data_IF_105646764204
#
_entry.id   IF_105646764204
#
_cell.length_a   1.000
_cell.length_b   1.000
_cell.length_c   1.000
_cell.angle_alpha   90.00
_cell.angle_beta   90.00
_cell.angle_gamma   90.00
#
_symmetry.space_group_name_H-M   'P 1'
#
loop_
_entity.id
_entity.type
_entity.pdbx_description
1 polymer ?
#
# COMPACT_ATOMS: atom_id res chain seq x y z
N UNK A 1 -30.63 -17.01 -18.24
CA UNK A 1 -31.09 -15.59 -18.38
C UNK A 1 -30.30 -14.78 -16.98
N UNK A 2 -29.52 -14.71 -17.11
CA UNK A 2 -28.14 -13.79 -17.56
C UNK A 2 -29.12 -12.57 -17.43
N UNK A 3 -28.49 -11.63 -16.13
CA UNK A 3 -28.56 -10.24 -16.06
C UNK A 3 -26.92 -9.91 -15.26
N UNK A 4 -26.29 -9.53 -16.34
CA UNK A 4 -25.49 -8.28 -15.78
C UNK A 4 -24.32 -8.84 -15.31
N UNK A 5 -23.47 -9.77 -15.65
CA UNK A 5 -21.96 -10.07 -15.47
C UNK A 5 -21.39 -9.24 -16.20
N UNK A 6 -21.41 -7.30 -16.30
CA UNK A 6 -20.38 -6.53 -16.89
C UNK A 6 -19.17 -6.43 -16.13
N UNK A 7 -17.65 -7.40 -16.41
CA UNK A 7 -16.84 -6.85 -15.90
C UNK A 7 -16.34 -6.01 -16.45
N UNK A 8 -16.24 -4.68 -15.97
CA UNK A 8 -14.80 -3.96 -16.88
C UNK A 8 -13.82 -4.60 -16.60
N UNK A 9 -13.00 -4.91 -18.09
CA UNK A 9 -11.49 -5.70 -17.63
C UNK A 9 -10.61 -4.03 -17.45
N UNK A 10 -9.43 -4.69 -17.07
CA UNK A 10 -8.76 -3.45 -16.59
C UNK A 10 -8.17 -2.45 -17.96
N UNK A 11 -8.11 -3.11 -19.25
CA UNK A 11 -7.98 -2.24 -20.08
C UNK A 11 -9.27 -1.24 -20.71
N UNK A 12 -10.52 -1.77 -20.55
CA UNK A 12 -11.75 -0.40 -20.95
C UNK A 12 -11.79 0.15 -19.62
N UNK A 13 -11.14 -0.21 -18.48
CA UNK A 13 -11.22 0.81 -17.27
C UNK A 13 -10.29 1.71 -17.72
N UNK A 14 -9.14 1.38 -18.03
CA UNK A 14 -7.96 2.69 -18.24
C UNK A 14 -8.42 3.41 -18.98
N UNK A 15 -9.13 3.35 -20.45
CA UNK A 15 -10.24 4.08 -21.32
C UNK A 15 -11.32 4.79 -20.90
N UNK A 16 -11.98 4.25 -19.80
CA UNK A 16 -12.39 5.28 -19.16
C UNK A 16 -11.46 6.03 -17.97
N UNK A 17 -11.08 5.98 -17.57
CA UNK A 17 -10.13 6.66 -16.73
C UNK A 17 -9.13 7.88 -17.74
N UNK A 18 -9.28 8.10 -18.82
CA UNK A 18 -8.57 8.68 -19.36
C UNK A 18 -9.53 9.76 -20.54
N UNK A 19 -10.77 9.34 -20.38
CA UNK A 19 -12.25 10.31 -20.53
C UNK A 19 -12.61 10.84 -19.17
N UNK A 20 -12.21 10.14 -17.64
CA UNK A 20 -12.47 10.84 -16.57
C UNK A 20 -11.69 12.16 -15.92
N UNK A 21 -10.03 11.57 -16.36
CA UNK A 21 -9.03 12.61 -16.29
C UNK A 21 -9.09 13.95 -17.32
N UNK A 22 -9.74 13.19 -18.70
CA UNK A 22 -10.17 15.00 -19.73
C UNK A 22 -11.85 15.70 -19.12
N UNK A 23 -13.13 14.88 -18.82
CA UNK A 23 -14.08 14.92 -18.88
C UNK A 23 -14.37 15.59 -16.73
N UNK A 24 -13.91 15.00 -16.06
CA UNK A 24 -14.16 15.58 -14.59
C UNK A 24 -13.03 15.99 -13.60
N UNK A 25 -11.90 16.05 -13.90
CA UNK A 25 -10.76 16.52 -13.42
C UNK A 25 -10.53 17.72 -13.35
N UNK A 26 -11.01 18.65 -14.24
CA UNK A 26 -10.76 20.29 -14.53
C UNK A 26 -11.52 21.18 -13.08
N UNK A 27 -12.83 20.59 -12.86
CA UNK A 27 -13.79 21.42 -11.17
C UNK A 27 -13.27 20.86 -9.86
N UNK A 28 -13.51 19.66 -10.32
CA UNK A 28 -13.10 18.80 -8.80
C UNK A 28 -11.87 18.52 -8.44
N UNK A 29 -11.34 18.09 -9.42
CA UNK A 29 -9.33 18.82 -8.51
C UNK A 29 -9.40 20.44 -7.87
N UNK A 30 -9.27 20.86 -8.76
CA UNK A 30 -9.42 22.74 -7.45
C UNK A 30 -9.66 22.10 -6.71
N UNK A 31 -10.58 21.70 -5.84
CA UNK A 31 -11.55 21.63 -4.71
C UNK A 31 -10.36 20.30 -3.44
N UNK A 32 -9.68 19.95 -4.13
CA UNK A 32 -8.95 18.61 -3.56
C UNK A 32 -8.12 18.38 -4.43
N UNK A 33 -6.48 19.77 -4.59
CA UNK A 33 -5.86 19.88 -5.01
C UNK A 33 -4.78 20.29 -4.23
N UNK A 34 -5.57 20.49 -2.89
CA UNK A 34 -4.45 20.51 -1.72
C UNK A 34 -3.64 19.30 -1.60
N UNK A 35 -2.11 19.51 -1.39
CA UNK A 35 -1.40 18.07 -2.46
C UNK A 35 -1.55 16.75 -1.51
N UNK A 36 -1.44 15.99 -2.40
CA UNK A 36 -1.39 14.64 -1.23
C UNK A 36 -1.15 15.07 -0.22
N UNK A 37 -2.28 14.17 0.94
CA UNK A 37 -1.86 13.99 2.17
C UNK A 37 -0.50 13.19 2.71
N UNK A 38 0.66 14.35 2.64
CA UNK A 38 1.90 13.49 2.40
C UNK A 38 1.94 13.11 4.02
N UNK A 39 2.31 12.18 4.51
CA UNK A 39 2.69 11.87 5.95
C UNK A 39 4.09 12.09 5.96
N UNK A 40 4.86 13.13 5.96
CA UNK A 40 6.21 13.40 5.89
C UNK A 40 6.48 12.99 7.53
N UNK A 41 7.95 11.98 7.65
CA UNK A 41 8.25 12.26 8.74
C UNK A 41 9.05 13.23 9.53
N UNK A 42 9.22 13.18 10.48
CA UNK A 42 10.03 14.75 11.55
C UNK A 42 11.36 14.33 12.09
N UNK A 43 12.12 14.69 11.18
CA UNK A 43 13.58 14.71 11.92
C UNK A 43 13.68 14.58 13.43
N UNK A 44 13.12 16.02 13.39
CA UNK A 44 13.41 16.62 15.21
C UNK A 44 13.28 15.68 16.60
N UNK A 45 11.95 14.99 15.74
CA UNK A 45 11.02 14.38 16.32
C UNK A 45 10.79 12.68 16.81
N UNK A 46 12.14 12.43 15.89
CA UNK A 46 12.25 11.41 15.41
C UNK A 46 11.42 10.27 15.05
N UNK A 47 10.30 10.93 14.52
CA UNK A 47 8.99 10.14 14.59
C UNK A 47 8.10 10.73 13.34
N UNK A 48 6.88 9.97 12.92
CA UNK A 48 5.72 10.81 12.23
C UNK A 48 4.90 12.16 13.17
N UNK A 49 4.08 12.89 12.44
CA UNK A 49 2.85 13.26 13.39
C UNK A 49 2.04 12.67 13.79
N UNK A 50 1.28 13.22 14.87
CA UNK A 50 0.20 12.50 15.28
C UNK A 50 -0.79 12.63 13.99
N UNK A 51 -1.76 11.44 13.67
CA UNK A 51 -2.73 11.78 12.57
C UNK A 51 -3.87 12.64 12.76
N UNK A 52 -4.71 13.32 11.49
CA UNK A 52 -5.76 13.92 11.79
C UNK A 52 -6.78 13.28 11.86
N UNK A 53 -6.57 11.73 11.63
CA UNK A 53 -7.89 10.39 11.80
C UNK A 53 -7.90 10.24 13.22
N UNK A 54 -9.14 10.26 13.78
CA UNK A 54 -9.28 9.75 15.08
C UNK A 54 -8.59 8.00 15.16
N UNK A 55 -7.70 8.72 16.66
CA UNK A 55 -7.00 6.83 17.27
C UNK A 55 -7.83 5.94 17.21
N UNK A 56 -9.28 5.59 17.35
CA UNK A 56 -10.17 5.00 17.42
C UNK A 56 -11.28 4.50 16.09
N UNK A 57 -10.29 4.98 14.69
CA UNK A 57 -10.24 4.41 13.15
C UNK A 57 -9.74 3.36 12.60
N UNK A 58 -10.13 2.59 11.78
CA UNK A 58 -9.66 1.67 11.48
C UNK A 58 -9.04 2.30 10.02
N UNK A 59 -7.90 1.91 9.86
CA UNK A 59 -6.83 2.20 8.24
C UNK A 59 -6.68 0.60 7.65
N UNK A 60 -6.66 1.19 6.30
CA UNK A 60 -5.70 -0.03 5.42
C UNK A 60 -4.70 0.55 4.96
N UNK A 61 -3.37 -0.13 5.24
CA UNK A 61 -1.77 0.08 4.17
C UNK A 61 -2.26 -0.86 3.29
N UNK A 62 -1.85 -0.19 2.03
CA UNK A 62 -1.81 -1.13 0.87
C UNK A 62 -0.65 -1.19 -0.24
N UNK A 63 -0.16 -2.79 -0.31
CA UNK A 63 1.27 -2.70 -0.88
C UNK A 63 1.80 -4.17 -1.28
N UNK A 64 2.36 -3.87 -2.89
CA UNK A 64 2.67 -5.40 -3.05
C UNK A 64 3.53 -6.33 -2.13
N UNK A 65 4.39 -5.90 -1.15
CA UNK A 65 5.06 -6.60 -0.35
C UNK A 65 5.56 -7.57 -1.08
N UNK A 66 6.66 -7.58 -1.91
CA UNK A 66 7.07 -8.89 -2.78
C UNK A 66 9.11 -8.38 -2.80
N UNK A 67 9.54 -8.84 -2.07
CA UNK A 67 9.20 -9.24 -0.43
C UNK A 67 9.20 -7.98 0.26
N UNK A 68 8.37 -8.10 1.54
CA UNK A 68 8.09 -6.85 2.67
C UNK A 68 9.64 -6.73 2.86
N UNK A 69 9.66 -5.37 3.96
CA UNK A 69 11.01 -5.02 4.17
C UNK A 69 10.83 -4.20 5.39
N UNK A 70 11.90 -3.73 6.17
CA UNK A 70 11.99 -2.94 7.00
C UNK A 70 11.26 -1.58 7.03
N UNK A 71 11.71 -0.67 6.15
CA UNK A 71 10.63 0.33 5.76
C UNK A 71 9.33 0.29 5.64
N UNK A 72 8.81 -0.90 5.61
CA UNK A 72 7.58 -1.17 5.13
C UNK A 72 6.48 -1.66 7.16
N UNK A 73 7.69 -1.95 8.01
CA UNK A 73 7.35 -2.49 9.21
C UNK A 73 7.46 -1.34 10.08
N UNK A 74 8.31 -0.72 9.73
CA UNK A 74 8.17 0.79 10.59
C UNK A 74 6.73 1.74 10.36
N UNK A 75 6.25 1.36 8.99
CA UNK A 75 5.56 1.99 8.77
C UNK A 75 3.80 1.45 9.48
N UNK A 76 3.78 0.32 9.70
CA UNK A 76 3.10 -0.77 10.25
C UNK A 76 3.19 -0.46 11.35
N UNK A 77 4.31 -0.36 12.07
CA UNK A 77 4.38 0.08 13.70
C UNK A 77 3.89 1.26 13.96
N UNK A 78 4.04 2.37 13.33
CA UNK A 78 3.37 3.94 13.46
C UNK A 78 2.27 3.86 13.41
N UNK A 79 1.36 2.92 11.97
CA UNK A 79 0.10 3.22 12.09
C UNK A 79 -0.55 2.57 13.25
N UNK A 80 -0.09 0.91 13.76
CA UNK A 80 -0.44 0.18 14.88
C UNK A 80 -0.80 1.32 16.09
N UNK A 81 0.42 1.98 16.16
CA UNK A 81 0.61 2.69 17.72
C UNK A 81 -0.81 4.17 17.45
N UNK A 82 -1.18 4.35 16.16
CA UNK A 82 -1.73 5.57 15.69
C UNK A 82 -3.32 4.78 15.56
N UNK A 83 -3.85 3.97 15.29
CA UNK A 83 -4.75 3.78 14.64
C UNK A 83 -5.53 2.30 15.83
N UNK A 84 -6.90 1.96 15.94
CA UNK A 84 -7.17 0.87 17.04
C UNK A 84 -7.01 -0.24 16.46
N UNK A 85 -7.22 -0.57 14.64
CA UNK A 85 -7.18 -1.42 13.79
C UNK A 85 -6.03 -1.01 12.48
N UNK A 86 -5.46 -1.73 11.96
CA UNK A 86 -4.53 -1.52 11.24
C UNK A 86 -4.43 -3.26 9.89
N UNK A 87 -5.24 -2.45 8.72
CA UNK A 87 -5.57 -3.78 8.00
C UNK A 87 -4.78 -3.75 6.78
N UNK A 88 -3.41 -4.47 6.66
CA UNK A 88 -2.02 -4.54 5.82
C UNK A 88 -2.76 -5.67 4.62
N UNK A 89 -3.20 -4.72 3.32
CA UNK A 89 -3.41 -5.30 2.38
C UNK A 89 -2.74 -5.65 1.41
N UNK A 90 -1.97 -7.13 0.83
CA UNK A 90 -1.36 -7.69 -0.27
C UNK A 90 -2.01 -7.43 -1.24
N UNK A 91 -2.08 -6.90 -2.18
CA UNK A 91 -2.32 -6.34 -3.70
C UNK A 91 -1.41 -7.64 -4.60
N UNK A 92 -2.41 -8.55 -4.78
CA UNK A 92 -2.13 -9.15 -6.17
C UNK A 92 -2.89 -8.33 -7.20
N UNK A 93 -1.77 -8.26 -8.46
CA UNK A 93 -2.28 -7.21 -9.30
C UNK A 93 -1.72 -9.32 -10.59
N UNK A 94 -3.08 -9.27 -11.03
CA UNK A 94 -3.06 -10.36 -11.99
C UNK A 94 -1.72 -10.29 -13.40
N UNK A 95 -1.68 -8.47 -13.56
CA UNK A 95 -0.70 -8.41 -14.71
C UNK A 95 0.86 -8.17 -14.57
N UNK A 96 0.83 -8.62 -13.37
CA UNK A 96 2.28 -8.49 -12.93
C UNK A 96 2.90 -10.13 -12.33
N UNK A 97 3.75 -10.30 -12.47
CA UNK A 97 4.43 -11.92 -12.04
C UNK A 97 5.47 -11.60 -11.00
N UNK A 98 4.48 -12.26 -9.79
CA UNK A 98 5.31 -12.38 -8.28
C UNK A 98 6.48 -13.84 -8.62
N UNK A 99 7.52 -13.67 -8.06
CA UNK A 99 8.66 -14.98 -7.44
C UNK A 99 7.92 -15.71 -6.85
N UNK A 100 6.92 -14.93 -5.62
CA UNK A 100 6.33 -16.20 -4.89
C UNK A 100 5.21 -15.73 -4.41
N UNK A 101 4.75 -16.82 -4.06
CA UNK A 101 2.58 -16.35 -3.99
C UNK A 101 2.22 -15.54 -2.91
N UNK A 102 1.00 -14.76 -3.19
CA UNK A 102 0.65 -14.16 -2.39
C UNK A 102 0.47 -14.59 -0.67
N UNK A 103 0.26 -16.09 -0.67
CA UNK A 103 0.25 -16.57 0.78
C UNK A 103 1.82 -16.55 1.41
N UNK A 104 2.71 -17.05 0.49
CA UNK A 104 4.38 -16.73 1.05
C UNK A 104 4.31 -15.10 1.81
N UNK A 105 4.10 -14.35 0.84
CA UNK A 105 4.07 -13.29 1.39
C UNK A 105 3.59 -12.26 2.34
N UNK A 106 2.31 -12.95 2.36
CA UNK A 106 1.50 -13.17 3.91
C UNK A 106 2.23 -13.44 5.33
N UNK A 107 2.63 -14.84 4.95
CA UNK A 107 3.68 -15.37 5.89
C UNK A 107 4.65 -14.63 6.67
N UNK A 108 5.49 -14.13 5.59
CA UNK A 108 6.63 -13.15 5.90
C UNK A 108 5.89 -11.61 6.21
N UNK A 109 5.27 -11.34 6.12
CA UNK A 109 4.37 -9.66 7.00
C UNK A 109 4.08 -10.54 8.31
N UNK A 110 3.41 -11.36 8.79
CA UNK A 110 2.63 -11.94 9.62
C UNK A 110 3.70 -11.89 10.65
N UNK A 111 4.91 -12.77 10.14
CA UNK A 111 5.89 -12.95 11.35
C UNK A 111 6.27 -11.76 11.81
N UNK A 112 7.25 -10.93 10.46
CA UNK A 112 7.35 -9.08 10.86
C UNK A 112 6.71 -8.27 11.75
N UNK A 113 5.12 -8.77 11.50
CA UNK A 113 4.22 -7.52 12.52
C UNK A 113 4.71 -8.92 14.21
N UNK A 114 4.28 -9.78 13.80
CA UNK A 114 4.40 -10.54 15.51
C UNK A 114 5.59 -10.26 16.19
N UNK A 115 6.64 -9.58 15.40
CA UNK A 115 7.72 -9.24 16.01
C UNK A 115 8.01 -8.29 16.52
N UNK A 116 7.32 -7.15 16.38
CA UNK A 116 7.18 -6.47 16.87
C UNK A 116 5.94 -5.82 17.64
N UNK A 117 4.83 -6.88 17.71
CA UNK A 117 3.91 -6.69 18.68
C UNK A 117 2.74 -6.04 18.18
N UNK A 118 2.94 -5.94 16.81
CA UNK A 118 1.49 -5.42 16.10
C UNK A 118 0.29 -6.28 16.29
N UNK A 119 -0.13 -6.13 17.50
CA UNK A 119 -1.46 -7.32 17.78
C UNK A 119 -2.58 -6.98 16.96
N UNK A 120 -2.93 -5.61 16.67
CA UNK A 120 -3.93 -4.89 15.93
C UNK A 120 -3.76 -4.55 14.35
N UNK A 121 -2.86 -5.26 14.18
CA UNK A 121 -2.64 -5.53 12.27
C UNK A 121 -2.87 -6.79 11.61
N UNK A 122 -3.96 -6.57 11.17
CA UNK A 122 -4.58 -7.57 10.06
C UNK A 122 -3.75 -7.94 8.92
N UNK A 123 -3.46 -9.05 7.93
CA UNK A 123 -3.10 -8.91 6.81
C UNK A 123 -4.12 -9.83 5.83
N UNK A 124 -4.36 -8.89 5.06
CA UNK A 124 -5.73 -9.68 3.67
C UNK A 124 -4.39 -10.01 2.11
N UNK A 125 -5.05 -10.42 1.26
CA UNK A 125 -4.58 -11.31 0.42
C UNK A 125 -5.59 -10.34 -0.46
N UNK A 126 -5.65 -9.51 -1.39
CA UNK A 126 -6.73 -8.79 -2.03
C UNK A 126 -6.18 -8.70 -3.68
N UNK A 127 -7.44 -9.52 -4.46
CA UNK A 127 -7.39 -9.21 -6.14
C UNK A 127 -7.91 -8.29 -6.77
N UNK A 128 -8.90 -7.39 -6.05
CA UNK A 128 -9.61 -6.52 -6.40
C UNK A 128 -9.09 -5.25 -6.26
N UNK A 129 -9.79 -4.03 -6.89
CA UNK A 129 -9.67 -2.71 -6.10
C UNK A 129 -9.53 -2.51 -4.49
N UNK A 130 -8.52 -2.67 -4.07
CA UNK A 130 -8.55 -2.08 -2.43
C UNK A 130 -9.44 -1.32 -1.87
N UNK A 131 -9.98 -0.29 -2.71
CA UNK A 131 -10.98 0.44 -2.08
C UNK A 131 -12.06 -0.24 -1.77
N UNK A 132 -12.95 -1.35 -2.32
CA UNK A 132 -13.69 -2.07 -1.97
C UNK A 132 -13.28 -2.95 -1.11
N UNK A 133 -12.36 -3.41 -0.54
CA UNK A 133 -11.74 -4.81 0.76
C UNK A 133 -12.27 -3.27 1.86
N UNK A 134 -11.42 -2.23 1.65
CA UNK A 134 -11.32 -1.16 2.25
C UNK A 134 -12.64 -0.83 3.42
N UNK A 135 -13.69 -0.56 2.56
CA UNK A 135 -15.12 -0.58 2.46
C UNK A 135 -15.74 -1.43 3.39
N UNK A 136 -15.96 -2.53 2.67
CA UNK A 136 -16.15 -4.34 3.83
C UNK A 136 -15.75 -4.13 5.25
N UNK A 137 -14.29 -3.35 5.20
CA UNK A 137 -13.61 -3.44 6.07
C UNK A 137 -13.88 -2.74 7.43
N UNK A 138 -14.86 -1.44 7.13
CA UNK A 138 -14.69 -0.25 7.85
C UNK A 138 -14.00 0.84 7.81
N UNK A 139 -13.06 0.81 7.11
CA UNK A 139 -11.90 1.88 6.83
C UNK A 139 -11.84 3.02 6.78
N UNK A 140 -11.21 4.05 7.91
CA UNK A 140 -11.86 5.77 7.20
C UNK A 140 -10.73 5.83 5.91
N UNK A 141 -9.94 5.66 6.10
CA UNK A 141 -8.64 5.88 5.02
C UNK A 141 -8.05 4.99 4.67
N UNK A 142 -6.67 5.22 3.87
CA UNK A 142 -6.05 4.40 2.89
C UNK A 142 -4.61 5.13 2.79
N UNK A 143 -3.84 3.98 3.23
CA UNK A 143 -1.96 4.65 3.25
C UNK A 143 -1.45 3.63 2.22
N UNK A 144 -0.59 4.42 1.74
CA UNK A 144 0.59 4.25 0.75
C UNK A 144 1.50 4.46 1.36
N UNK A 145 2.55 3.98 0.96
CA UNK A 145 4.37 3.58 1.47
C UNK A 145 4.79 4.53 0.25
N UNK A 146 5.37 5.56 0.13
CA UNK A 146 6.34 5.99 -0.94
C UNK A 146 7.66 6.34 -0.61
N UNK A 147 8.98 6.32 -0.87
CA UNK A 147 10.04 6.73 -1.16
C UNK A 147 10.04 8.04 -0.63
N UNK A 148 9.77 8.86 -2.35
CA UNK A 148 9.66 10.25 -2.41
C UNK A 148 8.27 10.99 -2.86
N UNK A 149 7.90 12.39 -2.50
CA UNK A 149 7.12 12.14 -3.82
C UNK A 149 7.34 12.86 -5.17
N UNK A 150 8.30 13.12 -5.18
CA UNK A 150 8.94 13.33 -6.69
C UNK A 150 9.49 12.30 -7.41
N UNK A 151 9.41 10.91 -6.76
CA UNK A 151 9.38 9.56 -7.67
C UNK A 151 8.65 8.98 -8.00
N UNK A 152 7.67 8.78 -6.98
CA UNK A 152 6.20 7.76 -6.48
C UNK A 152 5.53 8.89 -6.87
N UNK A 153 5.31 9.85 -6.90
CA UNK A 153 3.96 11.26 -6.52
C UNK A 153 3.19 10.98 -8.05
N UNK A 154 3.79 10.89 -9.64
CA UNK A 154 3.21 10.52 -10.69
C UNK A 154 2.43 9.47 -10.81
N UNK A 155 2.59 7.85 -10.24
CA UNK A 155 2.16 6.79 -10.32
C UNK A 155 1.01 7.38 -8.82
N UNK A 156 0.82 7.67 -7.96
CA UNK A 156 0.35 7.50 -6.69
C UNK A 156 -0.68 9.09 -6.65
N UNK A 157 -0.42 9.72 -7.20
CA UNK A 157 -1.28 10.64 -8.19
C UNK A 157 -2.72 9.71 -9.31
N UNK A 158 -2.24 8.81 -9.60
CA UNK A 158 -3.08 8.40 -10.59
C UNK A 158 -3.59 7.40 -9.84
N UNK A 159 -3.33 6.72 -8.90
CA UNK A 159 -4.00 6.10 -7.77
C UNK A 159 -5.00 6.66 -6.65
N UNK A 160 -4.66 8.02 -6.63
CA UNK A 160 -5.59 9.23 -5.98
C UNK A 160 -6.52 9.18 -6.80
N UNK A 161 -6.47 9.61 -7.88
CA UNK A 161 -7.87 10.10 -8.68
C UNK A 161 -8.89 8.98 -8.92
N UNK A 162 -8.22 7.70 -9.09
CA UNK A 162 -8.92 6.57 -9.05
C UNK A 162 -9.54 6.27 -7.79
N UNK A 163 -9.00 6.09 -7.03
CA UNK A 163 -9.62 6.17 -5.56
C UNK A 163 -10.98 7.44 -5.61
N UNK A 164 -10.85 8.79 -5.81
CA UNK A 164 -11.62 9.27 -5.79
C UNK A 164 -12.43 9.27 -6.86
N UNK A 165 -12.56 9.03 -7.82
CA UNK A 165 -13.06 9.31 -9.40
C UNK A 165 -14.03 7.97 -9.20
N UNK A 166 -13.49 6.77 -9.19
CA UNK A 166 -14.57 5.48 -9.43
C UNK A 166 -15.58 5.03 -8.88
N UNK A 167 -15.52 5.71 -7.40
CA UNK A 167 -16.51 5.04 -6.45
C UNK A 167 -17.49 6.21 -6.80
N UNK A 168 -17.51 7.17 -7.44
CA UNK A 168 -18.10 8.02 -7.71
C UNK A 168 -19.08 7.46 -8.61
N UNK A 169 -18.47 7.19 -9.69
CA UNK A 169 -18.55 6.47 -11.41
C UNK A 169 -19.52 5.07 -11.33
N UNK A 170 -18.95 4.50 -9.90
CA UNK A 170 -19.68 2.75 -10.07
C UNK A 170 -20.41 2.72 -9.23
N UNK A 171 -20.85 3.27 -8.65
CA UNK A 171 -21.99 3.45 -7.72
C UNK A 171 -21.66 2.50 -5.76
N UNK A 172 -20.21 3.02 -5.79
CA UNK A 172 -19.12 2.12 -4.94
C UNK A 172 -19.50 3.02 -3.72
N UNK A 173 -20.34 4.22 -3.64
CA UNK A 173 -20.17 5.25 -2.54
C UNK A 173 -19.39 6.48 -2.98
N UNK A 174 -19.39 7.15 -1.40
CA UNK A 174 -18.38 8.26 -1.35
C UNK A 174 -16.79 7.84 -1.22
N UNK A 175 -15.75 9.10 -2.19
CA UNK A 175 -14.87 8.71 -1.97
C UNK A 175 -13.88 8.39 -0.38
N UNK A 176 -13.14 7.44 -0.23
CA UNK A 176 -12.09 7.49 0.89
C UNK A 176 -10.78 8.42 0.87
N UNK A 177 -10.72 8.81 1.64
CA UNK A 177 -9.28 9.78 2.13
C UNK A 177 -8.03 8.75 1.71
N UNK A 178 -7.20 9.04 0.68
CA UNK A 178 -5.55 8.49 0.52
C UNK A 178 -4.67 9.23 0.90
N UNK A 179 -3.69 8.67 2.05
CA UNK A 179 -2.37 9.07 2.50
C UNK A 179 -1.64 8.80 2.24
N UNK A 180 -0.37 9.68 2.00
CA UNK A 180 1.22 8.80 1.22
C UNK A 180 2.18 9.32 2.23
N UNK A 181 2.72 7.80 3.05
CA UNK A 181 3.63 7.92 4.33
C UNK A 181 5.22 7.94 3.42
N UNK A 182 5.69 8.63 4.08
CA UNK A 182 7.59 8.49 3.63
C UNK A 182 7.66 7.68 4.31
N UNK A 183 8.47 6.30 4.03
CA UNK A 183 9.67 5.49 5.10
C UNK A 183 10.58 6.32 5.48
N UNK A 184 10.78 6.14 6.89
CA UNK A 184 11.73 6.48 7.51
C UNK A 184 13.22 6.83 6.81
N UNK A 185 13.42 8.01 7.43
CA UNK A 185 14.98 8.27 6.82
C UNK A 185 16.14 7.05 6.55
N UNK A 186 16.01 6.56 7.76
CA UNK A 186 17.49 5.25 7.70
C UNK A 186 17.22 4.21 6.54
N UNK A 187 15.72 4.15 5.99
CA UNK A 187 15.58 3.13 5.18
C UNK A 187 14.65 3.84 3.77
N UNK A 188 14.94 4.89 2.71
CA UNK A 188 15.08 5.59 2.35
C UNK A 188 15.49 5.00 1.07
N UNK A 189 16.47 4.07 0.77
CA UNK A 189 17.24 3.70 -0.11
C UNK A 189 16.54 2.35 -0.35
N UNK A 190 15.60 1.89 0.96
CA UNK A 190 15.38 0.34 0.75
C UNK A 190 13.91 0.35 -0.05
N UNK A 191 14.35 -0.66 -0.92
CA UNK A 191 13.35 -1.02 -1.73
C UNK A 191 12.95 -2.77 -1.79
N UNK A 192 11.68 -3.19 -2.41
CA UNK A 192 11.38 -4.60 -2.89
C UNK A 192 12.40 -4.82 -3.73
N UNK A 193 12.60 -4.17 -4.89
CA UNK A 193 13.50 -4.38 -5.70
C UNK A 193 14.83 -4.40 -5.15
N UNK A 194 15.52 -3.59 -4.57
CA UNK A 194 16.89 -3.91 -3.96
C UNK A 194 17.16 -5.19 -3.54
N UNK A 195 15.91 -5.80 -2.70
CA UNK A 195 16.01 -6.37 -1.79
C UNK A 195 16.33 -7.78 -2.50
N UNK A 196 15.31 -7.53 -4.08
CA UNK A 196 15.30 -8.97 -5.03
C UNK A 196 16.76 -9.03 -5.77
N UNK A 197 17.73 -7.69 -6.18
CA UNK A 197 18.72 -7.52 -6.33
C UNK A 197 19.77 -7.83 -5.51
N UNK A 198 19.87 -8.06 -4.26
CA UNK A 198 20.66 -8.31 -3.20
C UNK A 198 20.61 -10.42 -3.06
N UNK A 199 19.26 -10.54 -2.83
CA UNK A 199 18.76 -12.17 -2.69
C UNK A 199 19.70 -13.17 -4.18
N UNK A 200 19.67 -12.32 -5.07
CA UNK A 200 19.95 -12.67 -6.63
C UNK A 200 21.50 -12.80 -6.71
N UNK A 201 21.97 -11.85 -6.12
CA UNK A 201 23.87 -11.79 -6.27
C UNK A 201 24.34 -12.72 -4.98
N UNK A 202 23.36 -13.18 -3.91
CA UNK A 202 23.75 -13.89 -2.71
C UNK A 202 24.18 -13.30 -1.48
N UNK A 203 24.09 -11.37 -1.89
CA UNK A 203 24.18 -10.34 -0.77
C UNK A 203 23.32 -10.40 0.11
N UNK A 204 24.41 -10.35 1.63
CA UNK A 204 23.50 -9.86 3.32
C UNK A 204 22.33 -9.12 2.70
N UNK A 205 21.39 -9.52 3.71
CA UNK A 205 19.85 -8.72 3.14
C UNK A 205 19.35 -8.01 4.82
N UNK A 206 20.40 -8.17 5.77
CA UNK A 206 20.20 -8.19 7.25
C UNK A 206 20.09 -6.58 7.59
N UNK A 207 20.26 -5.32 6.32
CA UNK A 207 19.83 -4.15 6.82
C UNK A 207 18.74 -3.45 6.17
N UNK A 208 18.23 -5.07 5.60
CA UNK A 208 17.04 -4.30 4.77
C UNK A 208 15.82 -4.96 5.26
N UNK A 209 16.05 -6.05 5.66
CA UNK A 209 14.43 -7.13 6.29
C UNK A 209 14.74 -7.22 7.66
N UNK A 210 13.79 -7.42 8.62
CA UNK A 210 14.13 -7.49 9.77
C UNK A 210 14.92 -9.34 10.20
N UNK A 211 15.34 -9.08 11.18
CA UNK A 211 16.47 -10.51 11.46
C UNK A 211 15.10 -11.67 11.72
N UNK A 212 13.97 -11.51 12.46
CA UNK A 212 13.08 -12.61 12.16
C UNK A 212 12.82 -13.26 10.99
N UNK A 213 12.65 -12.74 10.13
CA UNK A 213 12.30 -12.82 8.44
C UNK A 213 13.39 -13.05 7.28
N UNK A 214 14.72 -12.58 8.07
CA UNK A 214 15.89 -13.22 7.05
C UNK A 214 15.80 -14.02 6.22
N UNK A 215 15.79 -15.27 7.10
CA UNK A 215 15.87 -16.66 6.68
C UNK A 215 14.87 -17.12 5.88
N UNK A 216 13.58 -16.45 6.32
CA UNK A 216 12.13 -16.52 5.68
C UNK A 216 11.95 -16.31 4.06
N UNK A 217 12.91 -14.88 4.12
CA UNK A 217 12.66 -14.60 2.76
C UNK A 217 13.41 -14.78 1.90
N UNK A 218 14.86 -15.19 2.40
CA UNK A 218 16.55 -15.84 1.56
C UNK A 218 15.28 -17.42 0.95
N UNK A 219 14.93 -18.06 2.15
CA UNK A 219 14.29 -19.48 1.38
C UNK A 219 12.94 -19.71 0.73
N UNK A 220 12.01 -18.42 1.13
CA UNK A 220 10.98 -18.15 0.12
C UNK A 220 11.58 -17.54 -1.40
N UNK A 221 12.47 -17.23 -1.70
CA UNK A 221 13.45 -16.67 -3.01
C UNK A 221 14.30 -17.48 -3.29
N UNK A 222 14.69 -18.05 -2.80
CA UNK A 222 15.96 -19.31 -3.54
C UNK A 222 15.59 -19.99 -4.62
N UNK A 223 16.32 -19.75 -5.92
CA UNK A 223 16.00 -20.32 -7.25
C UNK A 223 14.87 -19.83 -7.73
N UNK A 224 14.62 -18.65 -7.40
CA UNK A 224 12.79 -17.85 -8.10
C UNK A 224 13.37 -16.46 -8.56
N UNK A 225 14.49 -15.90 -8.67
CA UNK A 225 14.89 -14.71 -9.06
C UNK A 225 15.61 -14.64 -10.17
#
# INVERSE_FOLDING_TARGET
MDVLKRRLDQSSYVKLLGVVEKCCVAPLAKLWTSQPSVVAWNSGANGYPTPSVPHRASVVFAGSFNPPHSGHVEIIRYLSKAFSEVHVVIGVNPSKIYPVSPETRKEIVEQALSSIGATNAKVWIWGDVVFKLAKQLGATALYRGIRTLQEDGKAERYLEVQNICWPMISSCGAPMRTFYIEGPPKFSCVSSTLLRSRLKSGERIDDIVPACVADVVRNAYDGKL
#
